data_IF_811819774181
#
_entry.id   IF_811819774181
#
_cell.length_a   1.000
_cell.length_b   1.000
_cell.length_c   1.000
_cell.angle_alpha   90.00
_cell.angle_beta   90.00
_cell.angle_gamma   90.00
#
_symmetry.space_group_name_H-M   'P 1'
#
loop_
_entity.id
_entity.type
_entity.pdbx_description
1 polymer ?
#
# COMPACT_ATOMS: atom_id res chain seq x y z
N UNK A 1 -27.94 36.66 -21.11
CA UNK A 1 -28.67 35.22 -21.66
C UNK A 1 -27.91 34.45 -22.62
N UNK A 2 -27.56 33.08 -22.38
CA UNK A 2 -27.54 32.18 -21.29
C UNK A 2 -26.24 31.59 -20.73
N UNK A 3 -25.70 31.91 -19.76
CA UNK A 3 -24.49 30.53 -19.26
C UNK A 3 -25.51 29.49 -19.08
N UNK A 4 -24.62 28.47 -20.07
CA UNK A 4 -24.37 26.95 -20.10
C UNK A 4 -23.87 26.87 -18.63
N UNK A 5 -24.55 26.17 -17.29
CA UNK A 5 -24.27 25.52 -15.80
C UNK A 5 -24.10 24.14 -17.07
N UNK A 6 -22.81 23.70 -17.32
CA UNK A 6 -22.28 22.60 -17.26
C UNK A 6 -22.47 21.57 -15.41
N UNK A 7 -23.59 21.23 -15.30
CA UNK A 7 -23.95 20.53 -14.00
C UNK A 7 -22.91 18.92 -14.19
N UNK A 8 -21.64 18.93 -13.41
CA UNK A 8 -21.09 17.79 -13.45
C UNK A 8 -21.75 16.71 -12.20
N UNK A 9 -21.96 15.74 -12.82
CA UNK A 9 -22.70 14.39 -12.27
C UNK A 9 -21.96 13.65 -10.79
N UNK A 10 -22.46 13.92 -9.85
CA UNK A 10 -22.25 13.50 -8.53
C UNK A 10 -21.88 12.15 -8.43
N UNK A 11 -20.90 11.06 -9.16
CA UNK A 11 -20.92 9.80 -9.10
C UNK A 11 -19.50 9.66 -9.23
N UNK A 12 -18.58 10.35 -9.81
CA UNK A 12 -17.67 10.04 -10.16
C UNK A 12 -16.18 10.64 -9.20
N UNK A 13 -16.50 11.29 -8.21
CA UNK A 13 -15.33 11.63 -7.10
C UNK A 13 -15.72 10.32 -6.01
N UNK A 14 -16.53 9.70 -5.70
CA UNK A 14 -16.25 8.34 -5.11
C UNK A 14 -15.54 7.31 -5.78
N UNK A 15 -16.01 7.24 -7.12
CA UNK A 15 -15.17 5.88 -8.00
C UNK A 15 -13.46 6.12 -8.34
N UNK A 16 -12.96 6.71 -7.69
CA UNK A 16 -11.50 7.14 -8.13
C UNK A 16 -10.85 6.36 -7.26
N UNK A 17 -11.05 6.06 -6.07
CA UNK A 17 -10.69 5.24 -5.10
C UNK A 17 -10.91 3.45 -5.76
N UNK A 18 -12.02 3.34 -6.36
CA UNK A 18 -12.81 2.12 -6.69
C UNK A 18 -12.45 1.27 -7.71
N UNK A 19 -12.22 1.97 -9.26
CA UNK A 19 -11.64 1.56 -10.15
C UNK A 19 -10.99 1.81 -11.10
N UNK A 20 -9.39 2.23 -10.84
CA UNK A 20 -8.99 2.33 -11.76
C UNK A 20 -8.63 1.13 -12.88
N UNK A 21 -8.91 1.54 -14.09
CA UNK A 21 -9.54 1.25 -15.50
C UNK A 21 -8.16 0.31 -16.63
N UNK A 22 -7.81 -0.22 -16.57
CA UNK A 22 -6.42 -1.31 -17.59
C UNK A 22 -6.22 0.07 -18.78
N UNK A 23 -6.59 0.94 -19.35
CA UNK A 23 -6.50 1.40 -20.61
C UNK A 23 -6.22 3.10 -20.34
N UNK A 24 -5.47 3.64 -19.79
CA UNK A 24 -4.98 5.53 -20.32
C UNK A 24 -4.46 5.43 -21.59
N UNK A 25 -5.18 6.10 -22.79
CA UNK A 25 -4.75 5.97 -23.76
C UNK A 25 -3.69 7.26 -23.36
N UNK A 26 -2.34 7.10 -24.28
CA UNK A 26 -1.59 8.31 -24.16
C UNK A 26 -1.52 9.62 -24.43
N UNK A 27 -1.25 10.43 -23.63
CA UNK A 27 -1.19 12.01 -24.05
C UNK A 27 0.15 12.43 -23.41
N UNK A 28 1.29 12.93 -24.50
CA UNK A 28 2.24 13.30 -23.87
C UNK A 28 2.69 13.88 -23.07
N UNK A 29 1.44 14.78 -22.02
CA UNK A 29 2.02 15.68 -21.55
C UNK A 29 1.20 15.34 -19.77
N UNK A 30 0.69 14.02 -19.42
CA UNK A 30 0.37 13.77 -18.17
C UNK A 30 0.63 13.20 -17.51
N UNK A 31 1.25 13.30 -16.05
CA UNK A 31 1.75 12.88 -15.06
C UNK A 31 2.00 11.60 -14.98
N UNK A 32 2.54 10.69 -14.91
CA UNK A 32 1.99 9.29 -14.58
C UNK A 32 1.55 8.63 -13.47
N UNK A 33 -0.03 8.89 -13.24
CA UNK A 33 -1.02 8.89 -12.13
C UNK A 33 -1.18 7.28 -11.97
N UNK A 34 -1.01 6.81 -13.06
CA UNK A 34 -1.47 5.06 -12.96
C UNK A 34 -0.20 4.23 -13.69
N UNK A 35 0.78 3.98 -12.44
CA UNK A 35 1.69 3.00 -13.18
C UNK A 35 1.12 1.47 -12.78
N UNK A 36 0.45 0.73 -13.64
CA UNK A 36 1.00 -0.74 -14.30
C UNK A 36 1.44 -0.60 -15.19
N UNK A 37 2.56 -0.46 -15.50
CA UNK A 37 3.42 -0.87 -16.20
C UNK A 37 3.64 -2.55 -16.28
N UNK A 38 3.65 -2.79 -17.72
CA UNK A 38 4.16 -4.41 -18.25
C UNK A 38 6.21 -4.20 -18.49
N UNK A 39 6.90 -3.48 -17.39
CA UNK A 39 8.29 -3.31 -17.19
C UNK A 39 9.07 -4.96 -18.03
N UNK A 40 7.66 -5.77 -16.77
CA UNK A 40 8.68 -7.35 -17.16
C UNK A 40 8.34 -7.92 -18.18
N UNK A 41 6.96 -7.50 -18.77
CA UNK A 41 6.60 -7.92 -20.30
C UNK A 41 7.50 -7.53 -21.33
N UNK A 42 7.89 -6.44 -20.97
CA UNK A 42 8.90 -5.85 -22.25
C UNK A 42 10.25 -6.83 -22.10
N UNK A 43 10.85 -6.89 -21.14
CA UNK A 43 11.89 -7.30 -21.21
C UNK A 43 11.88 -8.79 -20.80
N UNK A 44 10.94 -9.77 -20.83
CA UNK A 44 11.34 -11.25 -20.37
C UNK A 44 10.68 -11.82 -21.63
N UNK A 45 9.62 -11.22 -22.38
CA UNK A 45 8.98 -12.01 -23.09
C UNK A 45 8.09 -12.91 -22.78
N UNK A 46 8.04 -13.07 -21.42
CA UNK A 46 7.21 -13.99 -20.39
C UNK A 46 5.78 -13.05 -19.77
N UNK A 47 4.14 -13.34 -20.35
CA UNK A 47 3.41 -12.84 -19.81
C UNK A 47 3.53 -12.75 -18.55
N UNK A 48 3.40 -12.00 -17.26
CA UNK A 48 3.02 -11.75 -15.50
C UNK A 48 2.00 -13.22 -15.97
N UNK A 49 1.55 -14.59 -15.54
CA UNK A 49 0.77 -15.57 -15.69
C UNK A 49 -0.06 -14.70 -15.24
N UNK A 50 -1.69 -15.04 -15.88
CA UNK A 50 -3.18 -14.68 -15.07
C UNK A 50 -3.59 -14.91 -13.70
N UNK A 51 -2.86 -15.55 -13.59
CA UNK A 51 -3.29 -16.33 -12.15
C UNK A 51 -3.04 -15.55 -10.74
N UNK A 52 -2.12 -14.54 -10.90
CA UNK A 52 -1.83 -13.63 -10.08
C UNK A 52 -3.29 -12.68 -9.44
N UNK A 53 -3.62 -12.59 -10.60
CA UNK A 53 -5.16 -11.71 -10.71
C UNK A 53 -6.43 -12.32 -10.53
N UNK A 54 -6.82 -13.77 -11.55
CA UNK A 54 -7.37 -14.44 -11.77
C UNK A 54 -7.60 -15.84 -11.16
N UNK A 55 -7.96 -15.88 -9.95
CA UNK A 55 -7.95 -17.22 -8.87
C UNK A 55 -8.01 -18.21 -9.90
N UNK A 56 -7.62 -19.51 -10.64
CA UNK A 56 -7.91 -20.58 -11.15
C UNK A 56 -8.82 -21.38 -10.06
N UNK A 57 -10.39 -21.70 -10.48
CA UNK A 57 -10.83 -22.75 -9.73
C UNK A 57 -12.23 -22.90 -10.28
N UNK A 58 -12.77 -23.71 -10.37
CA UNK A 58 -14.24 -24.53 -10.98
C UNK A 58 -14.46 -25.44 -12.25
N UNK A 59 -14.86 -26.54 -12.52
CA UNK A 59 -15.38 -26.93 -13.56
C UNK A 59 -16.27 -25.89 -13.72
N UNK A 60 -16.90 -25.24 -15.20
CA UNK A 60 -18.24 -24.67 -15.54
C UNK A 60 -18.48 -25.05 -16.97
N UNK A 61 -19.84 -24.63 -16.80
CA UNK A 61 -19.87 -25.27 -18.32
C UNK A 61 -20.83 -23.83 -19.12
N UNK A 62 -20.13 -23.39 -20.65
CA UNK A 62 -19.80 -22.46 -20.89
C UNK A 62 -21.70 -21.91 -21.57
N UNK A 63 -22.77 -22.62 -20.93
CA UNK A 63 -23.89 -22.15 -21.47
C UNK A 63 -24.79 -22.95 -20.22
N UNK A 64 -25.87 -21.79 -19.94
CA UNK A 64 -26.95 -22.44 -18.30
C UNK A 64 -27.87 -23.29 -19.04
N UNK A 65 -27.46 -24.11 -20.24
CA UNK A 65 -28.49 -24.99 -20.79
C UNK A 65 -27.78 -25.73 -21.70
N UNK A 66 -27.33 -26.90 -21.25
CA UNK A 66 -26.88 -28.13 -22.32
C UNK A 66 -25.27 -27.31 -22.50
N UNK A 67 -24.59 -26.41 -21.93
CA UNK A 67 -23.12 -26.38 -22.13
C UNK A 67 -22.30 -27.63 -21.45
N UNK A 68 -21.11 -27.88 -22.34
CA UNK A 68 -20.01 -28.60 -21.85
C UNK A 68 -19.52 -28.28 -21.00
N UNK A 69 -18.68 -29.30 -19.90
CA UNK A 69 -18.04 -28.31 -18.54
C UNK A 69 -16.63 -28.73 -18.98
N UNK A 70 -16.43 -27.49 -18.96
CA UNK A 70 -14.82 -27.20 -19.56
C UNK A 70 -14.22 -27.35 -18.17
N UNK A 71 -12.83 -28.03 -18.00
CA UNK A 71 -11.94 -27.99 -16.63
C UNK A 71 -10.91 -27.08 -16.75
N UNK A 72 -10.75 -26.45 -15.67
CA UNK A 72 -9.67 -25.63 -15.34
C UNK A 72 -10.14 -23.82 -16.16
N UNK A 73 -11.38 -23.39 -16.19
CA UNK A 73 -11.74 -21.60 -16.29
C UNK A 73 -11.49 -21.03 -15.29
N UNK A 74 -10.86 -19.86 -15.88
CA UNK A 74 -10.10 -18.76 -15.21
C UNK A 74 -11.91 -18.18 -14.98
N UNK A 75 -12.02 -17.77 -13.86
CA UNK A 75 -12.96 -16.67 -13.10
C UNK A 75 -12.35 -15.01 -13.61
N UNK A 76 -13.28 -14.67 -14.22
CA UNK A 76 -13.59 -13.20 -14.60
C UNK A 76 -13.15 -12.17 -12.92
N UNK A 77 -12.84 -12.86 -11.65
CA UNK A 77 -12.96 -12.29 -10.55
C UNK A 77 -11.28 -10.92 -10.51
N UNK A 78 -11.84 -9.52 -10.64
CA UNK A 78 -10.67 -9.45 -10.93
C UNK A 78 -10.13 -8.91 -8.69
N UNK A 79 -9.18 -9.07 -8.17
CA UNK A 79 -8.80 -9.13 -7.01
C UNK A 79 -7.64 -7.53 -7.26
N UNK A 80 -8.12 -6.30 -6.36
CA UNK A 80 -7.58 -5.45 -5.99
C UNK A 80 -6.66 -5.37 -4.62
N UNK A 81 -6.51 -4.13 -4.41
CA UNK A 81 -6.18 -3.95 -2.75
C UNK A 81 -7.25 -3.29 -1.95
N UNK A 82 -8.34 -2.73 -2.68
CA UNK A 82 -8.65 -1.42 -1.41
C UNK A 82 -9.81 -2.45 -1.01
N UNK A 83 -9.68 -3.31 0.00
CA UNK A 83 -10.66 -3.87 0.61
C UNK A 83 -11.53 -2.48 1.40
N UNK A 84 -10.48 -1.56 2.07
CA UNK A 84 -11.38 -0.76 3.07
C UNK A 84 -13.05 -0.67 2.10
N UNK A 85 -12.32 0.54 0.67
CA UNK A 85 -13.74 0.67 0.25
C UNK A 85 -14.47 -0.35 0.14
N UNK A 86 -14.51 -1.07 -0.28
CA UNK A 86 -15.47 -2.55 -0.04
C UNK A 86 -16.42 -2.17 1.06
N UNK A 87 -15.75 -2.04 1.71
CA UNK A 87 -16.40 -2.20 3.89
C UNK A 87 -17.55 -0.89 3.71
N UNK A 88 -16.62 0.32 3.31
CA UNK A 88 -17.42 1.64 3.28
C UNK A 88 -18.53 1.43 2.50
N UNK A 89 -18.49 0.67 1.04
CA UNK A 89 -19.43 0.95 0.53
C UNK A 89 -20.91 0.09 1.29
N UNK A 90 -20.23 -0.73 1.62
CA UNK A 90 -21.11 -2.03 2.14
C UNK A 90 -21.98 -1.53 3.45
N UNK A 91 -20.97 -0.71 4.58
CA UNK A 91 -21.78 -0.25 5.80
C UNK A 91 -22.37 0.84 5.60
N UNK A 92 -22.24 1.58 4.49
CA UNK A 92 -23.16 2.86 3.93
C UNK A 92 -23.93 2.36 2.45
N UNK A 93 -24.01 1.57 2.33
CA UNK A 93 -24.77 1.05 1.21
C UNK A 93 -26.21 1.92 0.92
N UNK A 94 -26.79 1.97 2.10
CA UNK A 94 -28.60 3.01 2.03
C UNK A 94 -28.13 3.85 1.61
N UNK A 95 -27.26 5.12 2.36
CA UNK A 95 -26.72 6.39 2.06
C UNK A 95 -26.63 6.12 0.31
N UNK A 96 -25.66 5.13 -0.09
CA UNK A 96 -24.61 5.35 -1.34
C UNK A 96 -25.83 4.29 -2.58
N UNK A 97 -26.63 4.28 -2.32
CA UNK A 97 -27.31 3.30 -2.84
C UNK A 97 -27.29 2.40 -3.79
N UNK A 98 -26.20 1.35 -2.89
CA UNK A 98 -25.71 0.38 -3.91
C UNK A 98 -26.17 -0.66 -4.08
N UNK A 99 -26.39 -1.32 -5.27
CA UNK A 99 -27.46 -2.31 -5.53
C UNK A 99 -26.87 -3.40 -5.32
N UNK A 100 -25.77 -4.22 -4.98
CA UNK A 100 -24.76 -5.39 -4.68
C UNK A 100 -25.23 -5.82 -2.81
N UNK A 101 -25.31 -6.86 -2.69
CA UNK A 101 -25.77 -7.86 -1.39
C UNK A 101 -24.49 -7.66 -0.66
N UNK A 102 -24.98 -7.23 0.95
CA UNK A 102 -24.25 -6.84 1.88
C UNK A 102 -23.21 -8.31 1.69
N UNK A 103 -23.31 -9.91 1.54
CA UNK A 103 -22.41 -10.61 1.38
C UNK A 103 -21.64 -10.42 0.30
N UNK A 104 -21.86 -9.58 -0.85
CA UNK A 104 -21.14 -9.90 -1.74
C UNK A 104 -19.76 -8.55 -1.79
N UNK A 105 -20.17 -7.73 -1.03
CA UNK A 105 -19.36 -6.78 -0.39
C UNK A 105 -18.04 -7.63 0.34
N UNK A 106 -18.70 -8.04 1.32
CA UNK A 106 -18.06 -8.74 2.60
C UNK A 106 -17.54 -10.07 1.77
N UNK A 107 -18.18 -11.08 1.27
CA UNK A 107 -16.86 -12.26 0.23
C UNK A 107 -15.49 -11.11 -0.67
N UNK A 108 -16.00 -9.90 -0.92
CA UNK A 108 -15.21 -9.30 -1.91
C UNK A 108 -13.68 -9.00 -1.32
N UNK A 109 -14.08 -8.08 0.29
CA UNK A 109 -13.25 -7.36 0.91
C UNK A 109 -12.81 -8.38 1.81
N UNK A 110 -12.75 -10.35 2.05
CA UNK A 110 -12.17 -11.11 2.41
C UNK A 110 -11.18 -11.36 1.91
N UNK A 111 -11.76 -11.57 0.12
CA UNK A 111 -10.84 -12.39 -0.64
C UNK A 111 -9.84 -11.17 -0.82
N UNK A 112 -10.05 -10.14 -0.93
CA UNK A 112 -8.91 -8.93 -1.11
C UNK A 112 -8.02 -9.33 0.00
N UNK A 113 -8.29 -9.00 1.24
CA UNK A 113 -7.97 -9.66 2.11
C UNK A 113 -6.64 -11.01 2.15
N UNK A 114 -7.42 -12.01 1.86
CA UNK A 114 -6.86 -13.01 1.99
C UNK A 114 -5.63 -13.23 0.71
N UNK A 115 -6.29 -12.58 -0.32
CA UNK A 115 -4.74 -11.79 -1.67
C UNK A 115 -3.48 -11.31 -1.06
N UNK A 116 -4.10 -10.14 -0.12
CA UNK A 116 -2.78 -9.38 0.45
C UNK A 116 -1.94 -10.14 1.52
N UNK A 117 -2.53 -10.66 1.92
CA UNK A 117 -1.67 -11.58 3.13
C UNK A 117 -0.96 -13.19 2.37
N UNK A 118 -1.33 -13.51 1.67
CA UNK A 118 -0.96 -15.10 1.10
C UNK A 118 0.06 -14.34 -0.45
N UNK A 119 -0.27 -13.27 -1.26
CA UNK A 119 0.31 -13.33 -2.65
C UNK A 119 1.18 -11.93 -2.92
N UNK A 120 1.43 -11.48 -1.95
CA UNK A 120 1.75 -10.11 -1.85
C UNK A 120 3.35 -9.63 -1.62
N UNK A 121 3.46 -9.90 -0.42
CA UNK A 121 4.49 -10.10 -0.01
C UNK A 121 5.31 -11.13 0.70
N UNK A 122 6.44 -10.82 1.46
CA UNK A 122 7.11 -11.75 2.49
C UNK A 122 7.75 -10.97 3.43
N UNK A 123 8.21 -11.27 5.01
CA UNK A 123 8.84 -10.87 5.95
C UNK A 123 9.67 -11.32 6.55
N UNK A 124 10.63 -10.98 6.22
CA UNK A 124 12.15 -12.28 7.47
C UNK A 124 12.62 -11.62 8.21
N UNK A 125 12.96 -12.00 9.47
CA UNK A 125 14.02 -11.42 10.73
C UNK A 125 15.01 -12.48 10.22
N UNK A 126 15.96 -11.60 9.51
CA UNK A 126 17.43 -12.49 9.33
C UNK A 126 18.15 -12.81 10.52
N UNK A 127 18.10 -11.74 10.85
CA UNK A 127 19.12 -11.76 12.59
C UNK A 127 19.05 -10.95 13.74
N UNK A 128 19.09 -11.21 15.12
CA UNK A 128 18.62 -10.40 16.03
C UNK A 128 19.85 -10.93 16.83
N UNK A 129 20.85 -9.71 16.95
CA UNK A 129 22.38 -9.75 17.79
C UNK A 129 22.43 -8.52 19.00
N UNK A 130 22.66 -9.13 20.13
CA UNK A 130 23.17 -7.90 21.12
C UNK A 130 24.40 -8.01 20.98
N UNK A 131 24.67 -6.90 21.18
CA UNK A 131 25.84 -5.82 20.94
C UNK A 131 26.05 -4.72 22.52
N UNK A 132 26.11 -5.22 23.49
CA UNK A 132 26.30 -4.36 24.99
C UNK A 132 24.97 -3.95 24.96
N UNK A 133 24.62 -2.42 24.85
CA UNK A 133 23.29 -1.92 24.98
C UNK A 133 22.59 -1.49 23.60
N UNK A 134 22.47 -2.49 22.72
CA UNK A 134 22.03 -2.20 21.55
C UNK A 134 21.85 -3.42 20.75
N UNK A 135 20.40 -3.29 20.49
CA UNK A 135 19.69 -4.28 19.75
C UNK A 135 19.98 -4.20 18.07
N UNK A 136 20.92 -5.03 17.24
CA UNK A 136 20.93 -5.21 16.05
C UNK A 136 20.41 -6.28 15.36
N UNK A 137 18.56 -5.61 14.67
CA UNK A 137 18.11 -6.09 14.11
C UNK A 137 17.71 -6.26 12.46
N UNK A 138 18.33 -7.29 11.53
CA UNK A 138 18.16 -7.18 10.26
C UNK A 138 16.87 -7.20 9.45
N UNK A 139 16.34 -7.17 8.76
CA UNK A 139 14.57 -7.21 8.45
C UNK A 139 15.12 -7.13 6.97
N UNK A 140 14.07 -8.13 6.39
CA UNK A 140 14.12 -8.59 5.03
C UNK A 140 12.62 -8.70 4.21
N UNK A 141 12.31 -7.76 3.09
CA UNK A 141 11.11 -7.73 2.83
C UNK A 141 11.55 -8.36 1.48
N UNK A 142 10.18 -8.91 0.89
CA UNK A 142 10.51 -9.62 -0.52
C UNK A 142 9.12 -8.95 -1.19
N UNK A 143 8.56 -8.77 -2.26
CA UNK A 143 7.32 -8.47 -3.06
C UNK A 143 7.19 -9.26 -4.24
N UNK A 144 6.36 -10.18 -3.51
CA UNK A 144 6.10 -11.29 -4.64
C UNK A 144 5.19 -11.28 -6.04
N UNK A 145 4.44 -9.77 -6.07
CA UNK A 145 4.18 -9.28 -7.09
C UNK A 145 4.79 -8.66 -8.20
N UNK A 146 3.77 -9.21 -9.57
CA UNK A 146 4.55 -8.35 -10.70
C UNK A 146 5.15 -7.33 -11.09
N UNK A 147 4.70 -6.26 -9.62
CA UNK A 147 4.86 -4.60 -9.86
C UNK A 147 5.10 -4.30 -8.88
N UNK A 148 4.91 -2.98 -8.56
CA UNK A 148 5.79 -1.86 -7.20
C UNK A 148 4.56 -2.37 -6.77
N UNK A 149 4.80 -2.98 -4.95
CA UNK A 149 4.04 -3.00 -3.74
C UNK A 149 4.55 -1.78 -3.15
N UNK A 150 3.09 -1.05 -3.15
CA UNK A 150 2.03 -1.07 -3.76
C UNK A 150 1.58 -0.35 -4.83
N UNK A 151 0.91 -0.83 -6.32
CA UNK A 151 1.05 -0.37 -7.37
C UNK A 151 0.24 0.69 -7.94
N UNK A 152 -0.23 1.48 -8.68
CA UNK A 152 -0.96 1.99 -8.96
C UNK A 152 -1.28 3.23 -8.51
N UNK A 153 -2.92 3.31 -7.52
CA UNK A 153 -3.29 4.87 -7.16
C UNK A 153 -2.32 5.61 -6.18
N UNK A 154 -1.63 6.55 -6.01
CA UNK A 154 -0.67 6.85 -4.65
C UNK A 154 -0.91 7.05 -3.70
N UNK A 155 -2.85 6.75 -3.69
CA UNK A 155 -2.64 6.85 -1.48
C UNK A 155 -2.39 5.72 -0.89
N UNK A 156 -2.05 4.86 -1.68
CA UNK A 156 -1.50 3.39 -1.38
C UNK A 156 -0.11 3.74 -0.31
N UNK A 157 0.14 2.74 0.95
CA UNK A 157 1.29 3.02 1.77
C UNK A 157 1.69 1.38 1.98
N UNK A 158 2.30 0.83 1.72
CA UNK A 158 2.97 -0.26 2.68
C UNK A 158 4.07 0.04 3.60
N UNK A 159 3.84 0.01 4.69
CA UNK A 159 4.97 0.03 6.01
C UNK A 159 5.51 -1.00 7.45
N UNK A 160 6.42 -0.65 7.24
CA UNK A 160 7.34 -1.62 8.59
C UNK A 160 7.07 -1.30 9.77
N UNK A 161 6.04 -2.29 11.05
CA UNK A 161 6.26 -1.79 12.20
C UNK A 161 7.27 -2.85 12.48
N UNK A 162 7.77 -2.34 14.08
CA UNK A 162 8.63 -3.42 14.44
C UNK A 162 8.49 -2.95 15.94
N UNK A 163 8.39 -3.72 16.61
CA UNK A 163 7.97 -4.32 18.32
C UNK A 163 9.37 -4.69 18.72
N UNK A 164 10.05 -4.28 20.00
CA UNK A 164 11.16 -5.21 21.03
C UNK A 164 10.53 -5.04 22.23
N UNK A 165 10.60 -6.06 22.64
CA UNK A 165 10.02 -6.53 24.07
C UNK A 165 11.03 -7.24 24.75
N UNK A 166 11.48 -7.20 25.99
CA UNK A 166 12.21 -7.01 27.07
C UNK A 166 11.63 -9.00 27.99
N UNK A 167 12.51 -9.63 28.44
CA UNK A 167 12.44 -11.00 29.37
C UNK A 167 11.13 -10.68 30.18
N UNK A 168 10.47 -9.93 30.25
CA UNK A 168 9.27 -9.50 31.12
C UNK A 168 8.40 -9.15 30.57
N UNK A 169 8.44 -9.04 29.33
CA UNK A 169 7.27 -9.02 27.80
C UNK A 169 6.69 -7.57 27.70
N UNK A 170 7.79 -6.30 28.47
CA UNK A 170 7.75 -4.80 28.28
C UNK A 170 8.43 -4.27 27.08
N UNK A 171 7.18 -3.74 25.90
CA UNK A 171 7.52 -2.91 24.81
C UNK A 171 9.51 -1.83 25.36
N UNK A 172 10.17 -1.99 24.54
CA UNK A 172 11.49 -1.20 25.31
C UNK A 172 11.90 -0.30 23.73
N UNK A 173 11.22 -0.78 22.36
CA UNK A 173 11.52 -0.22 21.31
C UNK A 173 9.99 -0.56 20.38
N UNK A 174 9.25 0.30 19.75
CA UNK A 174 8.62 0.31 19.29
C UNK A 174 8.35 1.38 17.99
N UNK A 175 8.26 0.92 16.32
CA UNK A 175 8.22 1.61 15.58
C UNK A 175 6.88 1.60 14.60
N UNK A 176 6.66 2.61 13.89
CA UNK A 176 5.32 2.40 12.74
C UNK A 176 4.06 1.52 13.41
N UNK A 177 3.70 1.61 14.23
CA UNK A 177 2.62 1.65 15.25
C UNK A 177 0.95 1.88 14.08
N UNK A 178 0.22 1.46 13.87
CA UNK A 178 -1.29 1.98 13.66
C UNK A 178 -1.86 2.63 14.79
N UNK A 179 -2.05 3.66 14.22
CA UNK A 179 -2.99 4.22 15.49
C UNK A 179 -4.66 4.08 15.19
N UNK A 180 -5.71 4.41 16.27
CA UNK A 180 -6.87 4.03 16.23
C UNK A 180 -7.27 5.49 14.75
N UNK A 181 -6.88 6.02 14.50
CA UNK A 181 -7.40 7.07 13.57
C UNK A 181 -6.76 7.19 12.45
N UNK A 182 -6.51 5.53 12.06
CA UNK A 182 -5.54 5.53 10.91
C UNK A 182 -4.21 6.17 10.30
N UNK A 183 -3.89 7.04 11.44
CA UNK A 183 -2.69 7.33 11.04
C UNK A 183 -1.58 6.39 11.19
N UNK A 184 -0.27 6.75 11.34
CA UNK A 184 1.08 5.63 11.62
C UNK A 184 2.19 6.78 12.61
N UNK A 185 1.71 6.17 13.81
CA UNK A 185 2.71 6.47 14.96
C UNK A 185 4.14 7.03 14.55
N UNK A 186 4.78 8.39 14.46
CA UNK A 186 6.14 8.12 13.98
C UNK A 186 6.29 9.05 12.49
N UNK A 187 5.22 8.92 12.01
CA UNK A 187 4.97 9.43 10.38
C UNK A 187 5.04 10.51 10.36
N UNK A 188 5.84 11.39 9.63
CA UNK A 188 6.33 12.99 9.59
C UNK A 188 5.22 13.25 8.32
N UNK A 189 4.61 12.70 7.55
CA UNK A 189 3.55 13.08 6.66
C UNK A 189 2.24 13.05 7.28
N UNK A 190 1.73 12.15 8.22
CA UNK A 190 0.71 12.23 9.19
C UNK A 190 0.63 13.43 10.26
N UNK A 191 2.18 13.68 10.83
CA UNK A 191 1.89 14.77 11.50
C UNK A 191 2.16 16.31 11.03
N UNK A 192 2.57 16.50 10.06
CA UNK A 192 2.93 17.37 8.92
C UNK A 192 2.60 17.29 7.52
N UNK A 193 1.73 18.00 7.10
CA UNK A 193 1.40 17.94 6.06
C UNK A 193 2.81 18.46 4.62
N UNK A 194 3.47 19.39 4.95
CA UNK A 194 4.69 19.50 4.44
C UNK A 194 5.83 18.35 4.69
N UNK A 195 5.90 17.45 5.09
CA UNK A 195 6.99 16.61 5.48
C UNK A 195 6.60 15.27 4.91
N UNK A 196 8.02 14.05 5.04
CA UNK A 196 7.33 12.96 4.72
C UNK A 196 8.60 12.08 5.15
N UNK A 197 8.49 10.87 5.31
CA UNK A 197 10.01 10.17 5.78
C UNK A 197 10.55 9.84 4.96
N UNK A 198 11.76 9.49 4.46
CA UNK A 198 12.77 9.79 3.94
C UNK A 198 13.01 7.54 3.71
N UNK A 199 13.83 7.41 2.25
CA UNK A 199 14.06 5.96 2.90
C UNK A 199 14.88 5.58 3.62
N UNK A 200 14.95 4.92 4.74
CA UNK A 200 16.21 4.51 5.64
C UNK A 200 16.29 3.56 4.80
N UNK A 201 17.91 3.15 5.17
CA UNK A 201 18.44 2.01 5.35
C UNK A 201 18.72 1.19 6.94
N UNK A 202 18.80 2.10 7.30
CA UNK A 202 18.71 2.20 9.24
C UNK A 202 18.21 2.76 9.35
N UNK A 203 17.27 1.96 10.87
CA UNK A 203 16.13 2.85 11.65
C UNK A 203 17.05 2.47 13.47
N UNK A 204 16.61 3.71 14.09
CA UNK A 204 17.34 4.15 15.64
C UNK A 204 16.53 4.62 16.56
N UNK A 205 15.27 5.46 15.98
CA UNK A 205 14.45 6.19 16.55
C UNK A 205 13.00 5.63 15.94
N UNK A 206 12.27 5.12 17.41
CA UNK A 206 10.62 5.09 17.18
C UNK A 206 10.02 5.54 16.31
N UNK A 207 10.65 6.87 16.55
CA UNK A 207 9.68 7.68 15.23
C UNK A 207 10.25 7.90 13.91
N UNK A 208 11.09 6.88 13.92
CA UNK A 208 11.45 6.50 12.22
C UNK A 208 10.62 5.47 12.11
N UNK A 209 10.62 6.04 10.78
CA UNK A 209 9.45 4.66 10.09
C UNK A 209 9.83 4.39 8.55
N UNK A 210 10.38 3.07 8.01
CA UNK A 210 9.92 2.76 7.07
C UNK A 210 8.90 2.64 6.36
N UNK A 211 8.36 3.95 5.56
CA UNK A 211 7.12 3.39 4.66
C UNK A 211 8.02 3.23 3.36
N UNK A 212 7.06 2.21 2.98
CA UNK A 212 7.07 2.45 0.81
C UNK A 212 5.93 2.82 0.35
N UNK A 213 5.91 3.95 -0.11
CA UNK A 213 4.88 5.54 -0.61
C UNK A 213 5.72 5.53 -1.95
N UNK A 214 4.39 6.34 -2.81
CA UNK A 214 4.91 7.58 -3.40
C UNK A 214 4.71 8.80 -3.19
N UNK A 215 5.21 10.04 -2.39
CA UNK A 215 5.09 10.93 -2.30
C UNK A 215 5.39 12.42 -3.88
N UNK A 216 4.14 12.60 -4.18
CA UNK A 216 4.12 13.88 -5.52
C UNK A 216 4.59 14.97 -4.52
N UNK A 217 4.89 16.07 -5.24
CA UNK A 217 5.11 17.36 -5.35
C UNK A 217 4.36 18.61 -6.20
N UNK A 218 3.76 19.01 -5.68
CA UNK A 218 3.31 20.51 -6.90
C UNK A 218 4.55 21.33 -6.99
N UNK A 219 3.94 22.77 -8.61
CA UNK A 219 4.53 23.10 -9.10
C UNK A 219 6.09 23.79 -7.80
N UNK A 220 5.00 24.04 -6.61
CA UNK A 220 6.21 25.11 -5.68
C UNK A 220 6.77 24.11 -5.14
N UNK A 221 6.95 22.87 -4.83
CA UNK A 221 8.12 21.53 -4.27
C UNK A 221 7.38 21.30 -2.85
N UNK A 222 5.66 21.43 -2.69
CA UNK A 222 5.25 21.04 -1.45
C UNK A 222 5.15 19.61 -1.91
N UNK A 223 4.86 18.83 -1.00
CA UNK A 223 3.98 17.85 -0.87
C UNK A 223 2.96 17.82 -1.42
N UNK A 224 1.85 16.93 -1.86
CA UNK A 224 0.54 16.53 -2.64
C UNK A 224 0.04 15.96 -2.78
N UNK A 225 -1.16 16.18 -2.18
CA UNK A 225 -2.61 14.50 -2.70
C UNK A 225 -3.32 14.98 -3.98
N UNK A 226 -3.18 15.80 -4.45
CA UNK A 226 -4.05 16.36 -5.16
C UNK A 226 -2.83 15.80 -6.60
N UNK A 227 -4.05 15.13 -7.24
CA UNK A 227 -3.53 14.36 -8.73
C UNK A 227 -3.05 15.43 -9.71
N UNK A 228 -3.81 16.58 -9.91
CA UNK A 228 -3.95 17.34 -10.69
C UNK A 228 -2.43 18.23 -10.48
N UNK A 229 -2.14 18.32 -9.06
CA UNK A 229 -1.20 19.26 -8.90
C UNK A 229 0.22 18.57 -8.63
N UNK A 230 -0.33 17.46 -8.86
CA UNK A 230 1.49 16.94 -8.63
C UNK A 230 2.48 17.14 -10.03
N UNK A 231 3.03 17.33 -10.32
CA UNK A 231 4.26 17.80 -11.34
C UNK A 231 5.19 16.53 -11.65
N UNK A 232 5.45 16.29 -10.12
CA UNK A 232 6.85 15.27 -9.96
C UNK A 232 6.66 14.53 -8.57
N UNK A 233 7.81 13.19 -8.33
CA UNK A 233 7.90 12.81 -7.47
C UNK A 233 8.91 13.05 -6.64
N UNK A 234 8.65 13.53 -5.49
CA UNK A 234 9.69 13.54 -4.24
C UNK A 234 10.25 12.03 -3.90
N UNK A 235 9.64 11.43 -3.62
CA UNK A 235 9.77 10.12 -3.37
C UNK A 235 8.78 8.85 -3.59
N UNK A 236 9.64 7.28 -4.75
CA UNK A 236 8.59 6.48 -5.12
C UNK A 236 9.97 5.70 -4.85
N UNK A 237 9.86 4.54 -3.35
CA UNK A 237 10.23 3.84 -2.68
C UNK A 237 9.64 2.49 -2.77
N UNK A 238 8.49 2.36 -3.53
CA UNK A 238 7.41 1.25 -3.52
C UNK A 238 7.94 0.11 -3.94
N UNK A 239 8.05 -0.84 -3.11
CA UNK A 239 9.13 -2.11 -3.32
C UNK A 239 8.98 -2.42 -4.35
N UNK A 240 10.32 -3.14 -5.47
CA UNK A 240 10.02 -3.63 -6.67
C UNK A 240 9.88 -4.64 -6.41
N UNK A 241 9.31 -5.30 -8.18
CA UNK A 241 8.75 -6.50 -7.98
C UNK A 241 10.56 -7.32 -8.60
N UNK A 242 10.79 -8.72 -8.32
CA UNK A 242 11.30 -9.48 -8.53
C UNK A 242 12.03 -8.96 -10.29
N UNK A 243 13.59 -8.46 -10.78
CA UNK A 243 13.83 -8.44 -12.05
C UNK A 243 13.80 -6.84 -12.41
N UNK A 244 13.50 -6.24 -11.51
CA UNK A 244 13.28 -5.06 -11.82
C UNK A 244 14.94 -4.04 -11.67
N UNK A 245 15.39 -3.20 -12.57
CA UNK A 245 16.25 -3.07 -12.76
C UNK A 245 16.35 -1.52 -12.62
N UNK A 246 17.23 -0.71 -11.56
CA UNK A 246 16.91 0.63 -11.44
C UNK A 246 17.70 1.38 -12.39
N UNK A 247 18.33 1.18 -12.91
CA UNK A 247 19.16 1.74 -13.73
C UNK A 247 19.26 2.09 -15.26
N UNK A 248 17.93 0.65 -15.39
CA UNK A 248 17.26 0.45 -16.89
C UNK A 248 16.10 1.23 -17.28
N UNK A 249 15.16 1.11 -15.58
CA UNK A 249 13.96 1.43 -15.56
C UNK A 249 13.46 2.87 -16.31
N UNK A 250 12.45 3.06 -16.93
CA UNK A 250 12.44 4.37 -17.54
C UNK A 250 11.70 4.94 -16.68
N UNK A 251 11.81 6.65 -16.72
CA UNK A 251 11.49 7.94 -15.66
C UNK A 251 10.15 7.79 -14.98
N UNK A 252 9.32 7.32 -15.81
CA UNK A 252 7.73 7.22 -15.77
C UNK A 252 7.51 5.94 -14.26
N UNK A 253 8.37 5.22 -14.36
CA UNK A 253 8.09 3.91 -13.12
C UNK A 253 9.79 3.93 -12.00
N UNK A 254 10.86 5.05 -12.80
CA UNK A 254 12.03 4.88 -11.66
C UNK A 254 11.62 4.91 -10.51
N UNK A 255 12.79 4.20 -9.53
CA UNK A 255 13.04 4.91 -8.37
C UNK A 255 13.93 6.26 -7.98
N UNK A 256 12.92 6.78 -6.90
CA UNK A 256 12.78 8.39 -6.74
C UNK A 256 12.92 8.76 -5.14
N UNK A 257 14.65 9.62 -4.92
CA UNK A 257 14.67 9.38 -3.35
C UNK A 257 15.75 8.30 -3.04
N UNK A 258 16.34 8.57 -1.70
CA UNK A 258 16.97 7.33 -1.20
C UNK A 258 17.24 6.23 -1.53
N UNK A 259 16.64 5.53 -1.84
CA UNK A 259 16.10 4.42 -2.36
C UNK A 259 16.70 4.17 -3.63
N UNK A 260 16.91 5.33 -4.55
CA UNK A 260 17.77 4.93 -5.73
C UNK A 260 19.28 4.81 -5.33
N UNK A 261 19.64 5.19 -4.55
CA UNK A 261 21.05 4.99 -4.51
C UNK A 261 21.56 3.69 -3.38
N UNK A 262 20.38 3.27 -2.22
CA UNK A 262 20.22 1.97 -1.43
C UNK A 262 20.73 0.64 -2.41
N UNK A 263 22.18 0.15 -1.90
CA UNK A 263 22.55 -1.18 -2.59
C UNK A 263 20.92 -2.30 -2.17
N UNK A 264 20.93 -2.38 -0.92
CA UNK A 264 20.32 -3.39 -0.39
C UNK A 264 18.45 -3.38 -1.20
N UNK A 265 18.27 -1.83 -1.30
CA UNK A 265 16.75 -2.21 -2.37
C UNK A 265 17.13 -2.41 -3.66
N UNK A 266 16.75 -3.22 -4.23
CA UNK A 266 16.86 -4.18 -5.18
C UNK A 266 15.43 -4.66 -5.85
N UNK A 267 15.59 -5.15 -6.86
CA UNK A 267 14.80 -6.06 -7.56
C UNK A 267 14.25 -7.14 -7.17
N UNK A 268 12.97 -7.31 -6.49
CA UNK A 268 12.47 -8.19 -5.84
C UNK A 268 12.12 -8.19 -3.76
N UNK A 269 12.64 -7.25 -3.63
CA UNK A 269 12.77 -6.36 -2.02
C UNK A 269 13.94 -5.32 -1.73
N UNK A 270 13.64 -5.36 -0.39
CA UNK A 270 14.52 -4.80 0.45
C UNK A 270 15.26 -5.24 1.82
N UNK A 271 16.26 -4.71 2.46
CA UNK A 271 16.75 -4.80 3.58
C UNK A 271 17.12 -3.86 4.32
N UNK A 272 16.32 -3.91 5.38
CA UNK A 272 16.77 -2.82 6.43
C UNK A 272 17.09 -3.36 7.70
N UNK A 273 18.12 -2.49 8.75
CA UNK A 273 18.92 -2.95 9.96
C UNK A 273 17.69 -1.90 10.58
N UNK A 274 17.85 -2.25 12.01
CA UNK A 274 16.89 -1.63 12.40
C UNK A 274 18.07 -1.29 14.15
N UNK A 275 18.33 -0.46 15.07
CA UNK A 275 19.39 -0.35 15.85
C UNK A 275 18.99 0.13 17.33
N UNK A 276 18.31 -0.88 17.87
CA UNK A 276 17.24 -0.31 19.04
C UNK A 276 18.31 -0.05 20.23
N UNK A 277 18.54 1.22 21.05
CA UNK A 277 19.05 1.20 22.18
C UNK A 277 18.08 0.61 22.86
N UNK A 278 18.78 -0.41 23.94
CA UNK A 278 18.24 -1.19 25.06
C UNK A 278 17.65 -0.18 26.24
N UNK A 279 18.73 0.68 26.49
CA UNK A 279 18.42 1.32 27.93
C UNK A 279 19.22 0.54 28.93
N UNK A 280 18.23 0.14 30.06
CA UNK A 280 18.85 -0.85 31.28
C UNK A 280 17.53 -2.48 30.69
N UNK A 281 17.28 -2.40 29.93
CA UNK A 281 16.79 -3.61 29.60
C UNK A 281 17.46 -4.74 29.88
N UNK A 282 17.31 -5.67 29.45
CA UNK A 282 17.54 -7.41 30.29
C UNK A 282 16.82 -8.40 29.39
N UNK A 283 17.81 -9.20 28.41
CA UNK A 283 17.19 -9.69 27.04
C UNK A 283 16.46 -11.53 28.06
N UNK A 284 16.36 -12.43 27.23
CA UNK A 284 15.99 -12.43 25.71
C UNK A 284 15.00 -11.79 25.56
N UNK A 285 15.70 -11.06 24.25
CA UNK A 285 14.97 -9.32 23.70
C UNK A 285 13.66 -10.93 22.55
N UNK A 286 12.23 -10.44 22.59
CA UNK A 286 11.61 -10.51 21.75
C UNK A 286 11.24 -9.46 20.66
N UNK A 287 11.43 -9.69 19.05
CA UNK A 287 11.63 -9.04 17.92
C UNK A 287 10.33 -9.31 17.39
N UNK A 288 9.27 -8.57 17.09
CA UNK A 288 8.17 -8.30 15.84
C UNK A 288 8.29 -7.56 14.91
N UNK A 289 8.74 -8.56 13.71
CA UNK A 289 8.71 -7.09 12.69
C UNK A 289 7.20 -7.51 11.68
N UNK A 290 6.19 -6.40 11.09
CA UNK A 290 4.85 -6.61 10.75
C UNK A 290 5.33 -5.77 9.74
N UNK A 291 4.78 -6.39 8.16
CA UNK A 291 4.28 -5.56 7.31
C UNK A 291 2.95 -5.03 6.77
N UNK A 292 2.68 -3.93 6.79
CA UNK A 292 0.93 -3.19 6.55
C UNK A 292 1.04 -2.72 5.80
N UNK A 293 -0.12 -2.66 5.01
CA UNK A 293 -1.12 -2.37 4.00
C UNK A 293 -2.06 -1.46 4.53
N UNK A 294 -2.09 0.06 3.79
CA UNK A 294 -3.72 1.10 3.68
C UNK A 294 -3.37 1.15 2.41
N UNK A 295 -4.84 1.05 2.13
CA UNK A 295 -5.32 1.47 0.51
C UNK A 295 -5.44 3.27 0.32
N UNK A 296 -5.58 3.65 1.67
CA UNK A 296 -5.98 5.15 1.75
C UNK A 296 -5.08 5.56 3.01
N UNK A 297 -3.83 6.22 2.75
CA UNK A 297 -3.10 7.18 3.49
C UNK A 297 -3.96 7.80 4.43
N UNK A 298 -3.82 8.20 5.62
CA UNK A 298 -4.01 9.04 7.05
C UNK A 298 -4.31 10.35 5.85
N UNK A 299 -3.46 11.05 5.11
CA UNK A 299 -3.08 12.36 4.58
C UNK A 299 -4.59 12.43 3.26
N UNK A 300 -4.40 11.15 2.53
CA UNK A 300 -4.82 11.48 1.29
C UNK A 300 -6.41 11.42 2.16
N UNK A 301 -6.94 10.64 3.32
CA UNK A 301 -8.16 11.16 3.36
C UNK A 301 -8.52 12.50 4.30
N UNK A 302 -7.69 12.75 5.35
CA UNK A 302 -7.51 14.24 6.12
C UNK A 302 -7.31 15.22 5.06
N UNK A 303 -6.88 15.46 4.39
CA UNK A 303 -6.35 16.87 3.32
C UNK A 303 -7.53 16.80 2.81
N UNK A 304 -8.95 16.38 2.72
CA UNK A 304 -9.85 16.32 2.14
C UNK A 304 -11.28 16.88 3.21
N UNK A 305 -10.65 17.44 3.83
CA UNK A 305 -10.92 18.39 4.94
C UNK A 305 -11.30 19.69 4.91
N UNK A 306 -10.45 20.27 3.93
CA UNK A 306 -9.64 21.57 3.60
C UNK A 306 -10.46 21.93 2.34
N UNK A 307 -11.67 21.21 1.81
CA UNK A 307 -12.48 21.61 0.61
C UNK A 307 -13.91 21.03 1.33
N UNK A 308 -14.69 22.19 1.15
CA UNK A 308 -16.12 21.90 1.43
C UNK A 308 -16.85 21.63 0.88
N UNK A 309 -17.15 20.41 0.62
CA UNK A 309 -18.44 20.11 -0.75
C UNK A 309 -19.25 18.89 0.24
N UNK A 310 -20.45 18.50 -0.53
CA UNK A 310 -21.05 17.54 0.68
C UNK A 310 -20.27 16.11 0.10
N UNK A 311 -19.54 15.98 -1.12
CA UNK A 311 -18.89 14.82 -1.04
C UNK A 311 -17.61 14.37 -0.25
N UNK A 312 -16.59 15.45 0.25
CA UNK A 312 -15.88 15.64 0.86
C UNK A 312 -16.12 15.40 2.47
N UNK A 313 -16.89 16.19 2.32
CA UNK A 313 -18.23 16.18 4.32
C UNK A 313 -18.63 14.34 4.20
N UNK A 314 -19.09 13.90 3.59
CA UNK A 314 -19.45 12.75 3.39
C UNK A 314 -18.70 12.00 3.80
N UNK A 315 -17.54 11.59 2.88
CA UNK A 315 -16.35 10.55 2.71
C UNK A 315 -15.50 10.88 4.06
N UNK A 316 -15.42 12.09 4.43
CA UNK A 316 -15.04 12.33 6.03
C UNK A 316 -15.38 12.22 7.13
N UNK A 317 -16.88 11.89 6.81
CA UNK A 317 -17.66 10.84 7.75
C UNK A 317 -17.56 9.52 7.66
N UNK A 318 -17.53 8.99 6.68
CA UNK A 318 -17.02 7.59 6.10
C UNK A 318 -15.95 6.71 7.08
N UNK A 319 -14.71 7.93 6.88
CA UNK A 319 -12.99 7.97 7.12
C UNK A 319 -13.35 7.85 9.06
N UNK A 320 -14.31 8.80 9.78
CA UNK A 320 -14.30 9.08 11.09
C UNK A 320 -14.77 7.79 11.45
N UNK A 321 -15.76 6.81 10.89
CA UNK A 321 -16.53 5.52 11.62
C UNK A 321 -15.37 4.35 10.98
N UNK A 322 -14.72 4.56 10.06
CA UNK A 322 -14.17 3.43 9.86
C UNK A 322 -12.41 3.30 9.53
N UNK A 323 -11.60 4.26 10.48
CA UNK A 323 -10.43 4.80 9.68
C UNK A 323 -9.95 3.36 11.15
N UNK A 324 -10.01 2.75 12.03
CA UNK A 324 -9.90 2.20 12.67
C UNK A 324 -9.23 0.56 12.02
N UNK A 325 -10.10 0.25 10.89
CA UNK A 325 -10.45 -0.69 9.98
C UNK A 325 -9.53 -0.40 8.41
N UNK A 326 -8.58 0.58 8.54
CA UNK A 326 -8.40 1.19 7.25
C UNK A 326 -7.16 0.22 6.75
N UNK A 327 -6.43 -0.56 7.83
CA UNK A 327 -5.12 -1.27 7.54
C UNK A 327 -5.29 -2.62 7.59
N UNK A 328 -4.61 -3.51 6.21
CA UNK A 328 -4.40 -4.52 6.95
C UNK A 328 -3.07 -5.10 7.36
N UNK A 329 -2.25 -6.56 7.89
CA UNK A 329 -1.09 -6.87 7.53
C UNK A 329 -0.74 -7.90 7.08
N UNK A 330 -0.09 -7.68 6.39
CA UNK A 330 0.47 -8.62 5.21
C UNK A 330 1.43 -9.41 5.39
N UNK A 331 2.35 -9.36 6.31
CA UNK A 331 3.27 -10.33 6.69
C UNK A 331 3.65 -10.17 7.98
N UNK A 332 4.39 -11.37 8.33
CA UNK A 332 4.54 -10.96 10.07
C UNK A 332 5.85 -12.12 10.27
N UNK A 333 6.90 -11.61 10.68
CA UNK A 333 8.05 -12.67 11.52
C UNK A 333 8.59 -12.04 12.90
N UNK A 334 8.58 -13.22 13.59
CA UNK A 334 9.03 -13.19 14.73
C UNK A 334 10.51 -13.75 15.04
N UNK A 335 11.61 -13.18 15.66
CA UNK A 335 12.53 -14.05 16.38
C UNK A 335 12.87 -13.23 18.08
N UNK A 336 14.11 -13.99 18.11
CA UNK A 336 14.47 -14.17 19.60
C UNK A 336 15.91 -13.17 19.80
N UNK A 337 16.60 -12.89 20.50
CA UNK A 337 17.70 -12.57 20.76
C UNK A 337 18.61 -13.79 21.25
N UNK A 338 19.98 -14.37 20.55
CA UNK A 338 20.45 -15.39 21.62
C UNK A 338 21.00 -15.38 22.84
#
# INVERSE_FOLDING_TARGET
MVEKNHSFSPLRATMIFCLTFKSGKKSKKDFPLTEKTDYLRKKTGKSPAPGGALPAARQAPIASVLGEVRPQIARHVFVGGNFFMLRVLNRFRHELGVAALPQEFESAALRTVGFLQTETARLLVDSVAERGRRLDVAVTLENLSGHKLPTAYPSRRVWLRLAVRDAGGRVVFESGALEPDGSIRGNDNDADPKRYEPHFTEIRRADEVQIYESIMEDATGAPTTGLLSGVRYAKDNRLLPAGFDKATAPKEVAVVGGAAADGDFTGGGDRIRFLVDLGSAAGPFEVEAELWYQPVSYRWADNLRSYDSEETRRFGRYWSQMRDASAVRLARASARSR
#
